data_IF_932590525916
#
_entry.id   IF_932590525916
#
_cell.length_a   1.000
_cell.length_b   1.000
_cell.length_c   1.000
_cell.angle_alpha   90.00
_cell.angle_beta   90.00
_cell.angle_gamma   90.00
#
_symmetry.space_group_name_H-M   'P 1'
#
loop_
_entity.id
_entity.type
_entity.pdbx_description
1 polymer ?
#
# COMPACT_ATOMS: atom_id res chain seq x y z
N UNK A 1 5.38 35.32 5.86
CA UNK A 1 5.09 34.31 5.83
C UNK A 1 6.24 33.22 5.45
N UNK A 2 6.16 32.09 6.28
CA UNK A 2 7.41 31.89 5.68
C UNK A 2 7.62 31.20 4.12
N UNK A 3 8.50 31.22 3.33
CA UNK A 3 8.24 30.82 2.21
C UNK A 3 8.58 29.00 2.37
N UNK A 4 8.21 28.07 1.80
CA UNK A 4 8.22 26.74 1.66
C UNK A 4 9.40 26.12 0.80
N UNK A 5 10.08 25.71 1.73
CA UNK A 5 11.61 25.14 0.99
C UNK A 5 11.27 23.86 0.48
N UNK A 6 11.46 23.63 -0.91
CA UNK A 6 10.90 22.20 -1.43
C UNK A 6 12.17 22.06 -2.36
N UNK A 7 12.60 20.52 -1.81
CA UNK A 7 13.87 20.03 -2.32
C UNK A 7 13.44 18.71 -2.81
N UNK A 8 14.32 17.93 -3.57
CA UNK A 8 13.89 16.47 -3.99
C UNK A 8 13.95 15.29 -2.86
N UNK A 9 12.94 14.50 -2.84
CA UNK A 9 12.47 13.53 -1.98
C UNK A 9 14.07 12.30 -2.06
N UNK A 10 14.72 11.68 -1.12
CA UNK A 10 15.45 10.63 -0.96
C UNK A 10 14.59 9.94 -0.85
N UNK A 11 15.39 8.44 -0.36
CA UNK A 11 14.88 6.83 -0.01
C UNK A 11 14.61 6.75 0.97
N UNK A 12 15.38 8.06 1.87
CA UNK A 12 14.94 8.14 3.66
C UNK A 12 13.91 8.63 3.69
N UNK A 13 13.22 10.08 2.73
CA UNK A 13 11.77 10.50 2.65
C UNK A 13 10.77 9.42 2.60
N UNK A 14 10.96 8.79 1.42
CA UNK A 14 10.14 7.60 1.37
C UNK A 14 9.73 6.35 1.73
N UNK A 15 8.87 6.13 2.65
CA UNK A 15 8.78 5.01 3.53
C UNK A 15 9.17 3.67 1.94
N UNK A 16 9.59 2.58 2.36
CA UNK A 16 9.58 1.56 0.98
C UNK A 16 7.93 1.32 0.81
N UNK A 17 8.03 1.69 -0.31
CA UNK A 17 6.75 1.54 -1.27
C UNK A 17 6.49 -0.23 -1.64
N UNK A 18 6.34 -0.97 -1.43
CA UNK A 18 5.53 -1.80 -1.68
C UNK A 18 4.64 -2.13 -2.35
N UNK A 19 4.89 -1.80 -3.27
CA UNK A 19 2.94 -1.56 -4.33
C UNK A 19 2.99 -3.08 -4.81
N UNK A 20 1.72 -3.65 -3.83
CA UNK A 20 1.68 -4.62 -3.86
C UNK A 20 0.06 -4.38 -5.00
N UNK A 21 0.17 -4.57 -6.22
CA UNK A 21 -0.95 -5.00 -7.46
C UNK A 21 -1.63 -6.47 -6.95
N UNK A 22 -2.36 -6.62 -5.78
CA UNK A 22 -2.76 -8.18 -5.70
C UNK A 22 -4.09 -7.63 -6.52
N UNK A 23 -3.93 -9.03 -7.86
CA UNK A 23 -5.54 -9.02 -8.54
C UNK A 23 -5.79 -10.46 -8.64
N UNK A 24 -6.34 -11.00 -7.74
CA UNK A 24 -6.87 -12.20 -8.00
C UNK A 24 -8.44 -12.92 -8.71
N UNK A 25 -7.98 -13.21 -9.64
CA UNK A 25 -9.59 -13.50 -10.80
C UNK A 25 -10.74 -14.02 -9.85
N UNK A 26 -12.11 -13.67 -10.43
CA UNK A 26 -13.26 -13.61 -9.50
C UNK A 26 -13.07 -15.23 -9.40
N UNK A 27 -13.12 -16.31 -10.04
CA UNK A 27 -13.19 -17.67 -9.29
C UNK A 27 -11.95 -18.56 -8.63
N UNK A 28 -11.41 -17.47 -7.86
CA UNK A 28 -9.89 -17.96 -6.67
C UNK A 28 -10.12 -17.30 -5.46
N UNK A 29 -11.29 -16.31 -5.32
CA UNK A 29 -11.53 -15.22 -3.97
C UNK A 29 -12.39 -15.99 -2.93
N UNK A 30 -11.80 -16.33 -1.75
CA UNK A 30 -11.71 -16.90 -0.59
C UNK A 30 -10.75 -18.04 0.19
N UNK A 31 -9.73 -18.54 -1.08
CA UNK A 31 -9.37 -19.62 -0.85
C UNK A 31 -7.99 -18.79 -0.12
N UNK A 32 -7.87 -17.67 0.65
CA UNK A 32 -6.76 -16.95 1.44
C UNK A 32 -5.60 -17.18 0.81
N UNK A 33 -5.45 -17.48 -0.86
CA UNK A 33 -4.24 -17.12 -1.23
C UNK A 33 -3.50 -15.52 -1.54
N UNK A 34 -4.80 -14.66 -1.53
CA UNK A 34 -4.25 -13.29 -1.43
C UNK A 34 -4.16 -12.80 -0.04
N UNK A 35 -4.22 -13.65 0.98
CA UNK A 35 -3.71 -12.93 2.91
C UNK A 35 -2.10 -13.62 2.55
N UNK A 36 -2.35 -14.97 1.83
CA UNK A 36 -0.62 -15.59 2.41
C UNK A 36 0.31 -14.52 0.83
N UNK A 37 -0.04 -14.10 0.03
CA UNK A 37 0.60 -12.95 -0.54
C UNK A 37 1.23 -12.02 -0.30
N UNK A 38 0.08 -11.00 0.26
CA UNK A 38 0.38 -9.99 1.25
C UNK A 38 1.19 -10.15 2.65
N UNK A 39 0.92 -11.19 3.42
CA UNK A 39 1.80 -11.38 3.95
C UNK A 39 2.98 -12.18 4.11
N UNK A 40 3.78 -12.28 2.97
CA UNK A 40 4.77 -13.00 2.27
C UNK A 40 5.58 -11.44 1.97
N UNK A 41 4.81 -10.65 1.45
CA UNK A 41 5.37 -9.86 1.15
C UNK A 41 5.71 -8.45 2.25
N UNK A 42 5.21 -9.01 3.03
CA UNK A 42 5.51 -8.16 4.14
C UNK A 42 6.53 -8.38 5.21
N UNK A 43 6.90 -9.72 5.28
CA UNK A 43 7.92 -10.52 5.81
C UNK A 43 9.06 -10.55 5.02
N UNK A 44 9.09 -10.26 4.00
CA UNK A 44 9.62 -9.82 2.77
C UNK A 44 10.49 -8.32 3.28
N UNK A 45 9.07 -7.77 3.17
CA UNK A 45 9.78 -6.29 3.48
C UNK A 45 10.79 -6.20 4.87
N UNK A 46 10.33 -6.77 5.98
CA UNK A 46 10.72 -6.66 7.06
C UNK A 46 12.42 -7.12 7.12
N UNK A 47 12.26 -8.10 6.31
CA UNK A 47 13.64 -9.10 5.97
C UNK A 47 14.67 -7.98 5.30
N UNK A 48 14.01 -7.40 4.43
CA UNK A 48 14.97 -6.00 3.93
C UNK A 48 15.10 -4.88 4.70
N UNK A 49 14.67 -4.62 6.05
CA UNK A 49 14.97 -3.64 6.92
C UNK A 49 13.51 -2.40 6.67
N UNK A 50 13.22 -2.58 5.55
CA UNK A 50 11.40 -1.76 5.42
C UNK A 50 11.00 -1.31 6.92
N UNK A 51 10.75 -0.20 7.04
CA UNK A 51 10.30 0.34 8.10
C UNK A 51 8.78 0.50 8.15
N UNK A 52 8.22 0.63 6.60
CA UNK A 52 7.15 0.37 6.75
C UNK A 52 6.43 -0.11 5.23
N UNK A 53 4.80 -0.70 5.23
CA UNK A 53 4.63 -1.04 3.87
C UNK A 53 2.92 -0.29 3.46
N UNK A 54 3.32 0.18 2.37
CA UNK A 54 2.31 1.18 2.12
C UNK A 54 1.56 0.61 1.00
N UNK A 55 -0.19 0.83 0.48
CA UNK A 55 -0.89 0.52 -0.27
C UNK A 55 -1.39 1.45 -0.75
N UNK A 56 -1.93 1.56 -1.96
CA UNK A 56 -2.64 2.63 -2.31
C UNK A 56 -4.35 1.11 -3.04
N UNK A 57 -5.36 1.76 -2.82
CA UNK A 57 -6.67 0.84 -3.84
C UNK A 57 -7.23 1.96 -3.87
N UNK A 58 -7.87 1.89 -5.32
CA UNK A 58 -9.38 2.57 -5.21
C UNK A 58 -10.22 2.99 -4.66
N UNK A 59 -11.20 4.10 -4.19
CA UNK A 59 -12.15 4.63 -3.16
C UNK A 59 -12.99 3.40 -3.37
N UNK A 60 -13.43 3.61 -4.71
CA UNK A 60 -14.62 2.35 -5.20
C UNK A 60 -14.45 0.75 -4.17
N UNK A 61 -13.09 0.20 -3.82
CA UNK A 61 -12.89 -1.09 -3.72
C UNK A 61 -12.77 -1.15 -2.38
N UNK A 62 -13.89 -1.57 -1.91
CA UNK A 62 -14.57 -1.41 -0.26
C UNK A 62 -14.11 -2.58 0.19
N UNK A 63 -13.96 -3.31 -0.64
CA UNK A 63 -14.20 -5.31 -0.28
C UNK A 63 -12.92 -5.21 -0.22
N UNK A 64 -11.87 -4.31 -1.47
CA UNK A 64 -10.10 -4.45 -0.83
C UNK A 64 -9.63 -4.19 0.36
N UNK A 65 -10.40 -2.74 0.59
CA UNK A 65 -9.99 -2.08 2.21
C UNK A 65 -10.45 -2.76 3.69
N UNK A 66 -11.76 -3.51 3.07
CA UNK A 66 -11.80 -4.35 4.39
C UNK A 66 -11.00 -5.56 4.29
N UNK A 67 -10.42 -6.41 3.50
CA UNK A 67 -9.60 -7.46 3.18
C UNK A 67 -8.28 -6.78 3.87
N UNK A 68 -7.78 -5.51 3.45
CA UNK A 68 -6.19 -4.67 4.15
C UNK A 68 -6.32 -4.57 5.43
N UNK A 69 -7.96 -3.77 6.08
CA UNK A 69 -7.93 -3.75 7.42
C UNK A 69 -7.63 -4.94 8.29
N UNK A 70 -8.01 -6.43 7.76
CA UNK A 70 -8.56 -7.79 8.50
C UNK A 70 -6.75 -8.28 8.82
N UNK A 71 -5.83 -7.61 7.84
CA UNK A 71 -4.25 -7.72 7.55
C UNK A 71 -3.59 -6.98 8.30
N UNK A 72 -4.05 -6.17 9.07
CA UNK A 72 -3.30 -4.95 10.06
C UNK A 72 -3.00 -3.64 9.35
N UNK A 73 -3.26 -3.47 7.97
CA UNK A 73 -3.63 -2.10 7.54
C UNK A 73 -4.04 -1.08 8.45
N UNK A 74 -3.83 0.21 8.43
CA UNK A 74 -4.33 1.32 9.12
C UNK A 74 -4.81 2.43 8.23
N UNK A 75 -5.40 2.95 8.04
CA UNK A 75 -6.11 3.97 6.75
C UNK A 75 -5.27 5.49 7.49
N UNK A 76 -4.20 5.41 7.30
CA UNK A 76 -3.78 6.87 8.23
C UNK A 76 -3.62 8.17 7.28
N UNK A 77 -3.82 8.03 5.87
CA UNK A 77 -3.38 8.80 5.23
C UNK A 77 -4.60 9.24 3.70
N UNK A 78 -4.76 10.08 3.31
CA UNK A 78 -5.82 10.28 1.95
C UNK A 78 -4.67 10.10 0.93
N UNK A 79 -5.01 9.03 -0.06
CA UNK A 79 -4.85 9.16 -1.40
C UNK A 79 -5.21 10.77 -2.58
N UNK A 80 -4.07 11.17 -2.93
CA UNK A 80 -4.32 12.40 -4.01
C UNK A 80 -4.33 11.83 -4.92
N UNK A 81 -4.67 11.95 -6.45
CA UNK A 81 -4.34 11.80 -7.49
C UNK A 81 -5.10 13.13 -8.69
N UNK A 82 -4.25 13.64 -9.14
CA UNK A 82 -4.47 14.47 -9.98
C UNK A 82 -4.00 14.19 -11.34
N UNK A 83 -5.36 14.21 -12.14
CA UNK A 83 -4.78 13.56 -13.48
C UNK A 83 -4.45 14.67 -14.75
N UNK A 84 -3.48 14.53 -15.20
CA UNK A 84 -2.88 15.60 -16.42
C UNK A 84 -3.44 14.73 -17.79
N UNK A 85 -4.80 15.35 -18.54
CA UNK A 85 -5.13 15.07 -19.52
C UNK A 85 -4.73 16.15 -20.09
#
# INVERSE_FOLDING_TARGET
MPVPVLRRATARDVPAVVALRARIEAGRRGDGLGATMVRYAVDEARRRGAALVQLTSDRSRTDAHRFYERLGFLRTHDGFSLPLI
#
